data_IF_156264744151
#
_entry.id   IF_156264744151
#
_cell.length_a   1.000
_cell.length_b   1.000
_cell.length_c   1.000
_cell.angle_alpha   90.00
_cell.angle_beta   90.00
_cell.angle_gamma   90.00
#
_symmetry.space_group_name_H-M   'P 1'
#
loop_
_entity.id
_entity.type
_entity.pdbx_description
1 polymer ?
#
# COMPACT_ATOMS: atom_id res chain seq x y z
N UNK A 1 -12.69 -15.81 25.26
CA UNK A 1 -11.34 -16.23 24.97
C UNK A 1 -12.02 -15.93 22.86
N UNK A 2 -10.69 -15.10 22.13
CA UNK A 2 -11.26 -15.24 20.79
C UNK A 2 -11.83 -16.35 19.97
N UNK A 3 -12.80 -16.81 19.90
CA UNK A 3 -13.09 -18.06 18.90
C UNK A 3 -11.86 -18.18 17.00
N UNK A 4 -11.47 -19.32 17.24
CA UNK A 4 -10.25 -19.48 16.12
C UNK A 4 -10.47 -19.71 14.89
N UNK A 5 -10.45 -19.13 13.97
CA UNK A 5 -10.57 -18.88 13.11
C UNK A 5 -9.37 -18.25 11.76
N UNK A 6 -9.81 -18.72 10.29
CA UNK A 6 -8.22 -18.05 9.50
C UNK A 6 -7.91 -16.68 10.20
N UNK A 7 -8.67 -16.06 9.99
CA UNK A 7 -8.51 -14.52 10.22
C UNK A 7 -7.67 -14.09 11.61
N UNK A 8 -8.67 -14.86 12.39
CA UNK A 8 -7.71 -14.75 14.10
C UNK A 8 -6.15 -15.20 14.36
N UNK A 9 -6.07 -16.10 13.60
CA UNK A 9 -5.16 -16.75 13.51
C UNK A 9 -4.19 -16.36 12.68
N UNK A 10 -4.11 -15.36 11.34
CA UNK A 10 -3.52 -14.39 10.82
C UNK A 10 -2.88 -13.27 11.93
N UNK A 11 -4.08 -13.09 12.79
CA UNK A 11 -3.71 -11.50 13.76
C UNK A 11 -3.13 -12.41 14.53
N UNK A 12 -2.85 -13.45 15.36
CA UNK A 12 -1.85 -14.44 16.39
C UNK A 12 -0.66 -14.15 15.72
N UNK A 13 -0.43 -14.71 14.58
CA UNK A 13 0.83 -14.94 14.09
C UNK A 13 1.31 -13.82 13.75
N UNK A 14 0.67 -12.88 13.02
CA UNK A 14 1.26 -11.23 13.29
C UNK A 14 1.53 -10.34 14.54
N UNK A 15 1.11 -11.02 16.01
CA UNK A 15 1.40 -10.51 16.84
C UNK A 15 2.54 -11.08 17.19
N UNK A 16 2.59 -12.51 17.11
CA UNK A 16 3.65 -13.38 17.49
C UNK A 16 5.36 -12.96 16.55
N UNK A 17 5.28 -12.88 15.49
CA UNK A 17 6.26 -12.77 14.15
C UNK A 17 6.54 -11.58 14.37
N UNK A 18 5.78 -10.14 14.62
CA UNK A 18 6.33 -9.03 14.21
C UNK A 18 6.73 -7.74 15.65
N UNK A 19 8.31 -7.83 14.74
CA UNK A 19 8.93 -7.17 15.70
C UNK A 19 8.31 -5.36 15.99
N UNK A 20 7.01 -5.47 15.54
CA UNK A 20 6.12 -3.97 15.31
C UNK A 20 4.86 -3.84 14.95
N UNK A 21 4.13 -3.68 13.80
CA UNK A 21 2.95 -3.25 13.88
C UNK A 21 2.55 -4.95 13.53
N UNK A 22 1.68 -5.61 13.95
CA UNK A 22 1.40 -7.39 13.17
C UNK A 22 0.58 -6.95 12.13
N UNK A 23 0.06 -6.19 11.68
CA UNK A 23 -0.85 -6.11 10.65
C UNK A 23 0.26 -5.08 9.31
N UNK A 24 1.31 -4.92 9.28
CA UNK A 24 2.34 -4.33 8.71
C UNK A 24 3.18 -5.86 8.38
N UNK A 25 3.09 -6.64 9.51
CA UNK A 25 3.79 -7.91 8.81
C UNK A 25 2.89 -8.62 7.74
N UNK A 26 1.61 -8.60 8.45
CA UNK A 26 0.50 -9.41 7.17
C UNK A 26 0.42 -9.09 6.30
N UNK A 27 0.76 -7.03 5.72
CA UNK A 27 0.38 -6.60 4.44
C UNK A 27 1.47 -7.13 3.94
N UNK A 28 2.55 -6.87 4.32
CA UNK A 28 4.15 -7.34 3.80
C UNK A 28 3.94 -8.94 3.13
N UNK A 29 3.25 -10.10 3.88
CA UNK A 29 3.12 -11.30 3.63
C UNK A 29 1.95 -11.63 2.43
N UNK A 30 1.01 -10.72 2.84
CA UNK A 30 -0.02 -10.61 1.64
C UNK A 30 0.42 -10.23 0.36
N UNK A 31 1.58 -8.70 0.04
CA UNK A 31 1.97 -8.61 -1.13
C UNK A 31 2.71 -9.86 -1.90
N UNK A 32 3.49 -10.31 -1.06
CA UNK A 32 4.45 -11.79 -1.31
C UNK A 32 3.75 -12.45 -1.92
N UNK A 33 2.59 -13.05 -1.07
CA UNK A 33 1.74 -14.19 -1.87
C UNK A 33 0.97 -13.66 -2.87
N UNK A 34 0.42 -12.42 -2.70
CA UNK A 34 -0.56 -11.77 -4.25
C UNK A 34 0.42 -12.04 -5.43
N UNK A 35 1.49 -11.49 -5.52
CA UNK A 35 2.52 -11.39 -6.55
C UNK A 35 2.85 -12.84 -7.13
N UNK A 36 2.94 -13.78 -6.26
CA UNK A 36 3.16 -15.33 -6.82
C UNK A 36 1.64 -15.56 -7.41
N UNK A 37 0.76 -15.28 -6.71
CA UNK A 37 -0.56 -16.00 -7.27
C UNK A 37 -0.96 -15.48 -8.64
N UNK A 38 -0.51 -13.78 -8.83
CA UNK A 38 -1.17 -13.16 -10.14
C UNK A 38 -0.30 -13.34 -10.57
N UNK A 39 1.07 -14.30 -10.81
CA UNK A 39 1.71 -15.12 -12.01
C UNK A 39 1.58 -16.46 -12.50
N UNK A 40 0.29 -16.99 -11.30
CA UNK A 40 0.03 -18.37 -11.61
C UNK A 40 -1.17 -18.73 -13.08
N UNK A 41 -0.91 -19.92 -13.52
CA UNK A 41 -1.19 -19.95 -15.15
C UNK A 41 -2.98 -19.43 -15.28
N UNK A 42 -3.92 -19.91 -13.66
CA UNK A 42 -5.08 -19.65 -13.82
C UNK A 42 -5.59 -18.23 -13.41
N UNK A 43 -4.91 -17.42 -13.07
CA UNK A 43 -5.06 -15.82 -12.81
C UNK A 43 -4.64 -14.90 -14.21
N UNK A 44 -3.15 -15.43 -14.55
CA UNK A 44 -2.55 -14.95 -16.11
C UNK A 44 -3.87 -15.06 -17.32
N UNK A 45 -4.61 -16.88 -17.49
CA UNK A 45 -5.47 -16.45 -18.28
C UNK A 45 -6.84 -15.87 -18.36
N UNK A 46 -7.42 -15.97 -16.63
CA UNK A 46 -8.84 -15.24 -16.65
C UNK A 46 -9.00 -13.56 -17.52
N UNK A 47 -10.02 -13.39 -18.16
CA UNK A 47 -10.39 -12.46 -18.69
C UNK A 47 -10.56 -11.58 -18.13
N UNK A 48 -11.53 -11.77 -17.33
CA UNK A 48 -11.99 -10.88 -16.14
C UNK A 48 -10.73 -9.92 -15.61
N UNK A 49 -9.99 -10.63 -14.69
CA UNK A 49 -8.46 -9.93 -14.39
C UNK A 49 -7.86 -9.49 -15.19
N UNK A 50 -7.62 -9.46 -16.27
CA UNK A 50 -6.60 -9.03 -17.41
C UNK A 50 -7.20 -7.64 -18.14
N UNK A 51 -8.88 -7.30 -17.83
CA UNK A 51 -9.64 -6.43 -18.02
C UNK A 51 -9.20 -5.44 -17.32
N UNK A 52 -9.66 -6.19 -16.03
CA UNK A 52 -9.18 -4.79 -14.51
C UNK A 52 -7.65 -4.29 -14.49
N UNK A 53 -6.75 -5.47 -15.22
CA UNK A 53 -5.12 -4.95 -15.60
C UNK A 53 -4.60 -3.82 -16.53
N UNK A 54 -5.92 -3.76 -17.73
CA UNK A 54 -5.90 -2.67 -18.72
C UNK A 54 -6.47 -1.75 -18.39
N UNK A 55 -7.52 -1.61 -17.92
CA UNK A 55 -8.37 -0.75 -17.34
C UNK A 55 -7.59 0.27 -16.60
N UNK A 56 -6.57 -0.26 -15.20
CA UNK A 56 -5.80 0.35 -14.67
C UNK A 56 -4.39 0.28 -15.48
N UNK A 57 -4.11 0.43 -16.83
CA UNK A 57 -3.40 0.69 -17.07
C UNK A 57 -1.65 -0.19 -16.83
N UNK A 58 -2.06 -0.98 -16.27
CA UNK A 58 -0.96 -1.90 -15.48
C UNK A 58 -1.23 -1.57 -14.25
N UNK A 59 0.08 -2.41 -13.18
CA UNK A 59 0.17 -1.75 -12.05
C UNK A 59 0.97 -0.37 -11.91
N UNK A 60 0.59 -0.07 -10.44
CA UNK A 60 0.95 0.95 -10.24
C UNK A 60 2.96 0.48 -10.01
N UNK A 61 3.82 1.26 -10.35
CA UNK A 61 5.21 1.53 -10.48
C UNK A 61 5.59 0.39 -9.97
N UNK A 62 5.61 0.68 -8.03
CA UNK A 62 6.31 -0.39 -7.49
C UNK A 62 5.61 -1.69 -7.70
N UNK A 63 4.37 -1.85 -7.27
CA UNK A 63 3.90 -3.14 -8.42
C UNK A 63 4.52 -3.65 -9.76
N UNK A 64 4.55 -2.44 -10.29
CA UNK A 64 5.70 -3.39 -11.82
C UNK A 64 6.41 -3.52 -11.53
N UNK A 65 7.58 -3.11 -10.38
CA UNK A 65 8.80 -3.63 -10.27
C UNK A 65 8.93 -5.20 -9.44
N UNK A 66 7.95 -5.02 -8.84
CA UNK A 66 7.79 -6.51 -7.90
C UNK A 66 7.56 -7.37 -8.27
N UNK A 67 6.90 -7.20 -9.24
CA UNK A 67 5.87 -8.46 -10.18
C UNK A 67 6.83 -8.88 -11.18
N UNK A 68 7.24 -7.90 -12.14
CA UNK A 68 8.76 -8.20 -12.98
C UNK A 68 10.29 -9.13 -12.09
N UNK A 69 10.29 -8.81 -10.50
CA UNK A 69 11.18 -9.43 -9.78
C UNK A 69 10.81 -11.12 -9.40
N UNK A 70 9.62 -10.86 -8.59
CA UNK A 70 8.71 -11.96 -8.64
C UNK A 70 8.66 -13.10 -9.87
N UNK A 71 8.53 -12.76 -11.02
CA UNK A 71 8.23 -13.52 -12.49
C UNK A 71 9.35 -13.86 -13.05
N UNK A 72 10.80 -13.30 -12.71
CA UNK A 72 12.30 -13.86 -12.95
C UNK A 72 13.09 -14.36 -11.67
N UNK A 73 12.53 -14.47 -10.64
CA UNK A 73 13.28 -15.23 -9.30
C UNK A 73 13.66 -16.39 -9.38
N UNK A 74 13.07 -17.39 -10.58
CA UNK A 74 13.17 -18.66 -10.38
C UNK A 74 12.13 -19.65 -10.33
N UNK A 75 11.00 -19.09 -10.02
CA UNK A 75 9.96 -20.14 -9.73
C UNK A 75 8.84 -20.17 -10.44
N UNK A 76 8.83 -19.25 -11.40
CA UNK A 76 7.83 -18.91 -12.67
C UNK A 76 8.41 -19.27 -14.41
N UNK A 77 7.36 -19.92 -14.90
CA UNK A 77 7.67 -19.95 -16.47
C UNK A 77 8.20 -18.44 -17.18
N UNK A 78 9.14 -17.83 -17.04
CA UNK A 78 10.57 -17.33 -17.90
C UNK A 78 9.84 -15.85 -17.41
N UNK A 79 8.84 -15.11 -16.95
CA UNK A 79 8.23 -13.98 -17.39
C UNK A 79 7.07 -14.14 -17.59
N UNK A 80 6.42 -15.42 -18.79
CA UNK A 80 5.29 -15.33 -19.54
C UNK A 80 4.69 -14.81 -18.93
N UNK A 81 3.39 -14.87 -17.80
CA UNK A 81 2.47 -14.18 -17.06
C UNK A 81 2.62 -12.69 -17.10
N UNK A 82 3.85 -12.27 -16.80
CA UNK A 82 4.08 -11.16 -16.86
C UNK A 82 3.83 -10.39 -18.11
N UNK A 83 4.53 -11.39 -19.06
CA UNK A 83 4.34 -10.79 -20.59
C UNK A 83 3.23 -10.14 -21.19
N UNK A 84 2.25 -10.98 -20.35
CA UNK A 84 0.98 -11.48 -21.14
C UNK A 84 0.03 -10.35 -20.41
N UNK A 85 0.07 -9.80 -18.98
CA UNK A 85 -0.27 -8.50 -18.46
C UNK A 85 0.57 -7.19 -19.42
N UNK A 86 1.79 -7.43 -19.78
CA UNK A 86 2.39 -5.99 -20.39
C UNK A 86 1.62 -5.77 -21.21
N UNK A 87 1.60 -6.61 -22.31
CA UNK A 87 1.03 -7.51 -23.88
C UNK A 87 -0.06 -6.36 -23.83
N UNK A 88 -1.37 -6.52 -22.90
CA UNK A 88 -2.75 -6.18 -23.02
C UNK A 88 -2.46 -4.93 -22.52
N UNK A 89 -1.64 -4.36 -21.86
CA UNK A 89 -1.39 -3.11 -21.81
C UNK A 89 -1.00 -2.37 -22.70
N UNK A 90 0.02 -2.77 -23.13
CA UNK A 90 0.39 -1.91 -24.40
C UNK A 90 -0.13 -1.78 -25.99
N UNK A 91 -1.05 -2.80 -25.79
CA UNK A 91 -2.00 -3.05 -26.87
C UNK A 91 -2.90 -1.93 -26.67
N UNK A 92 -3.35 -2.20 -25.43
CA UNK A 92 -4.39 -1.07 -25.17
C UNK A 92 -4.37 0.34 -24.86
N UNK A 93 -3.16 0.63 -24.95
CA UNK A 93 -2.12 2.11 -25.24
C UNK A 93 -1.95 2.52 -26.50
N UNK A 94 -1.66 1.63 -27.27
CA UNK A 94 -1.70 1.87 -28.40
C UNK A 94 -2.93 2.06 -29.23
N UNK A 95 -3.85 1.66 -28.91
CA UNK A 95 -5.27 1.66 -29.90
C UNK A 95 -5.75 2.91 -29.26
N UNK A 96 -5.37 3.75 -28.10
CA UNK A 96 -5.41 4.96 -27.59
C UNK A 96 -4.46 5.81 -28.22
N UNK A 97 -3.75 5.98 -28.33
CA UNK A 97 -2.48 6.82 -28.83
C UNK A 97 -2.62 6.99 -30.20
N UNK A 98 -2.74 6.11 -30.93
CA UNK A 98 -2.52 5.87 -32.37
C UNK A 98 -3.85 6.58 -33.37
N UNK A 99 -4.81 6.58 -32.69
CA UNK A 99 -5.84 7.91 -33.64
C UNK A 99 -4.92 9.39 -33.05
N UNK A 100 -4.45 9.69 -32.22
CA UNK A 100 -3.84 10.99 -32.01
C UNK A 100 -3.20 11.40 -33.41
N UNK A 101 -2.40 10.21 -33.83
CA UNK A 101 -1.64 11.20 -34.68
C UNK A 101 -2.27 11.91 -35.91
N UNK A 102 -3.63 11.23 -36.42
CA UNK A 102 -4.66 11.53 -37.37
C UNK A 102 -4.97 13.08 -36.70
N UNK A 103 -4.65 13.03 -35.73
CA UNK A 103 -5.48 14.72 -34.79
C UNK A 103 -4.28 15.31 -35.33
N UNK A 104 -2.80 15.25 -35.44
CA UNK A 104 -1.89 16.36 -35.93
C UNK A 104 -1.48 16.41 -37.01
N UNK A 105 -2.68 15.35 -38.37
CA UNK A 105 -2.28 15.72 -39.65
C UNK A 105 -2.32 17.08 -39.99
N UNK A 106 -2.25 17.91 -40.82
CA UNK A 106 -2.59 19.11 -41.46
C UNK A 106 -2.65 20.58 -40.54
N UNK A 107 -1.41 20.20 -39.91
CA UNK A 107 -0.58 21.38 -39.22
C UNK A 107 -0.09 22.40 -39.52
N UNK A 108 -0.59 23.41 -40.33
CA UNK A 108 0.27 24.48 -41.17
C UNK A 108 1.20 25.49 -40.25
N UNK A 109 2.23 25.38 -40.46
CA UNK A 109 3.48 26.34 -40.07
C UNK A 109 2.84 27.59 -40.06
N UNK A 110 2.18 28.58 -40.00
CA UNK A 110 2.22 29.37 -40.34
C UNK A 110 2.46 30.40 -38.94
N UNK A 111 2.82 31.82 -39.34
CA UNK A 111 3.64 32.38 -38.25
C UNK A 111 2.26 33.63 -38.02
N UNK A 112 1.22 33.01 -37.18
CA UNK A 112 0.77 34.12 -36.80
C UNK A 112 -0.15 34.24 -35.33
N UNK A 113 -0.47 35.14 -34.46
CA UNK A 113 -0.25 35.21 -33.04
C UNK A 113 -1.72 34.36 -32.97
N UNK A 114 -2.43 34.24 -33.54
CA UNK A 114 -4.06 33.40 -33.71
C UNK A 114 -4.00 32.54 -33.74
N UNK A 115 -2.84 31.92 -34.79
CA UNK A 115 -2.51 30.48 -34.77
C UNK A 115 -1.60 29.61 -33.78
N UNK A 116 -0.62 30.92 -32.89
CA UNK A 116 -0.59 30.41 -31.54
C UNK A 116 -1.20 29.72 -30.49
N UNK A 117 -2.29 30.85 -30.35
CA UNK A 117 -3.31 30.15 -28.83
C UNK A 117 -4.16 29.18 -29.65
N UNK A 118 -4.20 28.79 -30.85
CA UNK A 118 -5.35 27.51 -31.19
C UNK A 118 -4.44 26.11 -31.57
N UNK A 119 -2.85 26.54 -31.50
CA UNK A 119 -2.03 25.42 -31.37
C UNK A 119 -1.91 25.20 -29.93
N UNK A 120 -1.69 25.83 -28.79
CA UNK A 120 -1.66 25.95 -27.42
C UNK A 120 -3.12 25.04 -26.76
N UNK A 121 -4.38 25.30 -27.20
CA UNK A 121 -5.75 24.96 -27.36
C UNK A 121 -5.40 23.61 -27.22
N UNK A 122 -5.14 23.39 -28.69
CA UNK A 122 -5.04 21.80 -29.35
C UNK A 122 -3.73 21.14 -28.63
N UNK A 123 -2.67 21.70 -28.30
CA UNK A 123 -1.60 20.78 -27.46
C UNK A 123 -2.19 20.36 -25.61
N UNK A 124 -2.96 21.25 -25.22
CA UNK A 124 -3.85 20.76 -23.89
C UNK A 124 -4.48 19.98 -24.33
N UNK A 125 -5.91 19.84 -25.24
CA UNK A 125 -6.45 18.92 -25.39
C UNK A 125 -5.74 17.39 -25.97
N UNK A 126 -4.72 17.48 -26.33
CA UNK A 126 -3.54 16.57 -26.85
C UNK A 126 -3.32 15.83 -25.45
N UNK A 127 -2.96 16.80 -24.66
CA UNK A 127 -1.77 16.38 -23.35
C UNK A 127 -3.23 15.96 -22.92
N UNK A 128 -4.32 16.16 -22.27
CA UNK A 128 -5.38 15.03 -21.69
C UNK A 128 -6.12 14.27 -22.20
N UNK A 129 -5.79 13.69 -23.57
CA UNK A 129 -6.08 12.78 -24.04
C UNK A 129 -4.96 11.86 -23.91
N UNK A 130 -3.74 11.88 -23.81
CA UNK A 130 -2.97 11.52 -23.62
C UNK A 130 -2.90 10.91 -21.96
N UNK A 131 -2.98 11.52 -21.25
CA UNK A 131 -2.99 11.47 -19.56
C UNK A 131 -4.06 10.46 -19.92
N UNK A 132 -5.27 10.67 -20.39
CA UNK A 132 -6.03 9.76 -19.85
C UNK A 132 -5.72 8.15 -20.44
N UNK A 133 -4.92 8.23 -21.84
CA UNK A 133 -4.29 7.07 -22.43
C UNK A 133 -3.67 6.28 -21.43
N UNK A 134 -3.02 7.22 -20.68
CA UNK A 134 -1.89 6.50 -19.88
C UNK A 134 -1.81 5.98 -18.75
N UNK A 135 -2.62 7.00 -17.66
CA UNK A 135 -2.85 7.33 -16.49
C UNK A 135 -4.25 6.13 -15.65
N UNK A 136 -4.51 5.48 -16.75
CA UNK A 136 -5.67 4.45 -16.20
C UNK A 136 -6.62 5.14 -15.50
N UNK A 137 -7.93 4.68 -15.44
CA UNK A 137 -8.94 5.15 -14.68
C UNK A 137 -9.17 4.57 -13.52
N UNK A 138 -8.65 3.48 -13.05
CA UNK A 138 -8.86 2.36 -12.18
C UNK A 138 -7.56 1.99 -11.28
N UNK A 139 -7.27 1.93 -9.88
CA UNK A 139 -6.07 1.59 -9.13
C UNK A 139 -5.89 0.35 -9.47
N UNK A 140 -4.46 0.18 -9.27
CA UNK A 140 -3.30 -0.77 -9.62
C UNK A 140 -4.28 -2.16 -9.15
N UNK A 141 -4.37 -2.94 -9.76
CA UNK A 141 -5.42 -4.21 -9.45
C UNK A 141 -4.56 -4.90 -7.97
N UNK A 142 -3.38 -5.17 -7.82
CA UNK A 142 -2.65 -5.08 -6.62
C UNK A 142 -2.56 -4.37 -5.19
N UNK A 143 -2.83 -3.18 -5.34
CA UNK A 143 -3.02 -2.19 -4.57
C UNK A 143 -4.42 -2.23 -3.86
N UNK A 144 -5.72 -2.56 -4.86
CA UNK A 144 -6.86 -2.89 -4.23
C UNK A 144 -6.97 -3.76 -3.53
N UNK A 145 -6.53 -5.76 -4.17
CA UNK A 145 -6.79 -6.77 -3.58
C UNK A 145 -6.18 -6.27 -2.00
N UNK A 146 -4.55 -5.57 -1.67
CA UNK A 146 -4.14 -5.66 -0.82
C UNK A 146 -4.50 -4.69 0.51
N UNK A 147 -5.52 -3.31 0.07
CA UNK A 147 -6.44 -2.79 0.94
C UNK A 147 -7.33 -3.54 1.31
N UNK A 148 -7.87 -4.23 0.17
CA UNK A 148 -9.20 -5.23 1.04
C UNK A 148 -9.03 -6.08 1.73
N UNK A 149 -7.95 -6.80 1.86
CA UNK A 149 -7.22 -7.81 2.85
C UNK A 149 -6.41 -6.54 4.32
N UNK A 150 -5.85 -6.13 4.14
CA UNK A 150 -5.51 -5.10 5.26
C UNK A 150 -6.86 -4.43 5.72
N UNK A 151 -7.85 -4.11 5.47
CA UNK A 151 -9.08 -3.91 6.38
C UNK A 151 -9.99 -4.94 6.62
N UNK A 152 -9.76 -6.52 6.24
CA UNK A 152 -10.42 -7.45 6.58
C UNK A 152 -9.47 -7.42 8.18
N UNK A 153 -8.42 -7.73 7.65
CA UNK A 153 -6.94 -8.01 9.17
C UNK A 153 -7.59 -6.94 10.04
N UNK A 154 -7.54 -5.60 9.70
CA UNK A 154 -7.45 -4.45 10.66
C UNK A 154 -9.38 -4.46 11.39
N UNK A 155 -10.28 -4.63 10.43
CA UNK A 155 -11.46 -4.90 11.23
C UNK A 155 -11.25 -6.53 12.23
N UNK A 156 -10.72 -7.34 11.52
CA UNK A 156 -10.59 -8.60 12.47
C UNK A 156 -9.49 -8.13 13.86
N UNK A 157 -8.87 -7.53 13.61
CA UNK A 157 -7.88 -7.33 14.77
C UNK A 157 -8.61 -6.28 15.79
N UNK A 158 -9.52 -5.03 15.39
CA UNK A 158 -10.30 -3.93 16.20
C UNK A 158 -11.21 -5.09 17.11
N UNK A 159 -11.75 -5.91 15.97
CA UNK A 159 -13.15 -6.93 17.00
C UNK A 159 -12.52 -7.97 17.89
N UNK A 160 -11.11 -8.09 17.52
CA UNK A 160 -10.68 -9.02 18.48
C UNK A 160 -10.31 -8.57 19.87
N UNK A 161 -9.78 -6.88 20.20
CA UNK A 161 -9.90 -6.57 21.22
C UNK A 161 -11.30 -5.68 21.76
N UNK A 162 -12.07 -6.93 21.68
CA UNK A 162 -13.48 -6.43 22.25
C UNK A 162 -13.02 -7.45 23.78
N UNK A 163 -12.30 -8.63 23.22
CA UNK A 163 -11.87 -9.76 24.19
C UNK A 163 -10.51 -9.05 25.21
N UNK A 164 -10.88 -9.05 26.64
CA UNK A 164 -10.31 -8.80 27.50
C UNK A 164 -8.40 -9.62 27.59
N UNK A 165 -8.54 -10.68 27.13
CA UNK A 165 -6.88 -11.48 27.46
C UNK A 165 -6.52 -11.24 26.19
N UNK A 166 -7.08 -11.24 24.74
CA UNK A 166 -6.45 -10.35 23.26
C UNK A 166 -5.77 -9.10 23.66
N UNK A 167 -7.06 -7.95 24.62
CA UNK A 167 -5.84 -6.28 24.78
C UNK A 167 -4.89 -6.84 25.90
N UNK A 168 -4.55 -7.55 26.53
CA UNK A 168 -3.64 -8.07 27.20
C UNK A 168 -2.25 -8.47 26.55
N UNK A 169 -2.60 -9.44 25.59
CA UNK A 169 -1.89 -10.09 24.24
C UNK A 169 -1.30 -8.90 23.62
N UNK A 170 -2.07 -7.73 23.25
CA UNK A 170 -1.89 -6.70 22.17
C UNK A 170 -0.88 -5.80 23.40
N UNK A 171 -1.16 -5.46 24.55
CA UNK A 171 -0.54 -4.45 24.88
C UNK A 171 0.65 -5.14 25.70
N UNK A 172 0.97 -6.25 25.49
CA UNK A 172 2.22 -6.55 25.45
C UNK A 172 3.18 -6.67 24.20
N UNK A 173 2.42 -6.43 22.94
CA UNK A 173 3.36 -6.33 21.80
C UNK A 173 3.70 -4.72 21.63
N UNK A 174 4.47 -4.54 20.10
CA UNK A 174 4.91 -2.89 20.19
C UNK A 174 4.03 -2.28 19.39
N UNK A 175 2.33 -2.44 19.31
CA UNK A 175 1.02 -1.87 18.85
C UNK A 175 1.39 -1.68 17.48
N UNK A 176 0.58 -0.43 16.82
CA UNK A 176 0.36 -0.43 15.31
C UNK A 176 1.37 0.85 15.21
N UNK A 177 1.70 0.51 13.62
CA UNK A 177 2.45 1.96 13.10
C UNK A 177 0.81 2.93 12.91
N UNK A 178 1.56 4.14 12.55
CA UNK A 178 0.49 5.10 12.90
C UNK A 178 -0.28 5.29 11.93
N UNK A 179 -0.33 4.79 10.60
CA UNK A 179 -0.76 4.60 9.48
C UNK A 179 -1.84 3.75 9.97
N UNK A 180 -1.99 2.69 10.54
CA UNK A 180 -2.70 1.64 10.97
C UNK A 180 -3.73 1.93 11.95
N UNK A 181 -3.10 2.50 13.11
CA UNK A 181 -3.64 2.82 14.28
C UNK A 181 -4.43 3.91 13.96
N UNK A 182 -4.55 4.88 13.02
CA UNK A 182 -5.45 5.96 12.50
C UNK A 182 -6.20 5.10 12.20
N UNK A 183 -6.36 4.46 11.07
CA UNK A 183 -7.01 3.27 10.36
C UNK A 183 -8.11 2.78 11.15
N UNK A 184 -7.51 2.07 12.65
CA UNK A 184 -8.26 1.86 13.66
C UNK A 184 -9.08 2.27 14.46
N UNK A 185 -8.73 3.58 14.54
CA UNK A 185 -9.36 4.25 15.45
C UNK A 185 -10.65 5.07 14.55
N UNK A 186 -10.54 5.35 12.97
CA UNK A 186 -11.61 6.11 12.38
C UNK A 186 -12.54 4.21 11.98
N UNK A 187 -12.28 3.39 12.30
CA UNK A 187 -12.69 2.76 12.03
C UNK A 187 -14.05 2.03 13.75
N UNK A 188 -13.53 2.30 14.43
CA UNK A 188 -14.24 2.61 15.62
C UNK A 188 -15.62 4.00 15.73
N UNK A 189 -14.76 4.95 15.10
CA UNK A 189 -15.66 6.10 15.14
C UNK A 189 -17.08 5.47 14.08
N UNK A 190 -16.52 4.75 12.60
CA UNK A 190 -17.66 4.29 11.57
C UNK A 190 -18.52 3.02 12.12
N UNK A 191 -17.64 2.01 12.77
CA UNK A 191 -18.62 0.96 12.82
C UNK A 191 -19.07 0.61 14.08
N UNK A 192 -20.14 -0.14 14.72
CA UNK A 192 -20.29 -0.93 14.90
C UNK A 192 -19.73 -1.45 16.24
N UNK A 193 -19.28 -1.68 17.27
CA UNK A 193 -18.06 -2.38 18.68
C UNK A 193 -19.08 -2.13 20.02
N UNK A 194 -19.54 -3.78 20.43
CA UNK A 194 -19.66 -3.24 21.46
C UNK A 194 -19.05 -2.49 22.86
N UNK A 195 -17.85 -2.63 22.92
CA UNK A 195 -16.63 -1.68 23.46
C UNK A 195 -16.17 -0.68 23.07
N UNK A 196 -16.51 0.31 22.10
CA UNK A 196 -15.32 1.18 21.50
C UNK A 196 -14.74 2.25 22.23
N UNK A 197 -14.90 2.48 23.57
CA UNK A 197 -13.86 3.08 24.21
C UNK A 197 -12.70 2.38 24.90
N UNK A 198 -12.99 1.47 25.69
CA UNK A 198 -11.91 0.29 26.07
C UNK A 198 -11.29 0.06 24.90
N UNK A 199 -11.78 -0.66 23.79
CA UNK A 199 -10.68 -0.73 22.67
C UNK A 199 -9.73 0.56 22.44
N UNK A 200 -10.53 1.20 21.94
CA UNK A 200 -9.92 2.99 21.94
C UNK A 200 -8.94 3.40 22.87
N UNK A 201 -8.97 3.03 24.45
CA UNK A 201 -8.26 3.25 25.58
C UNK A 201 -6.82 2.26 25.25
N UNK A 202 -7.30 1.18 24.88
CA UNK A 202 -6.22 0.29 24.96
C UNK A 202 -5.42 0.31 23.48
N UNK A 203 -5.68 0.64 22.55
CA UNK A 203 -4.93 1.05 21.30
C UNK A 203 -3.99 2.59 21.62
N UNK A 204 -4.67 3.31 22.43
CA UNK A 204 -3.58 4.58 22.73
C UNK A 204 -3.02 4.18 23.99
N UNK A 205 -2.81 3.89 24.41
CA UNK A 205 -2.35 3.13 25.53
C UNK A 205 -1.00 1.99 25.08
N UNK A 206 -1.66 1.20 24.11
CA UNK A 206 0.00 0.68 23.52
C UNK A 206 0.56 1.81 22.79
N UNK A 207 0.00 2.48 22.28
CA UNK A 207 0.88 3.32 20.67
C UNK A 207 1.58 4.87 21.61
N UNK A 208 1.08 5.13 22.79
CA UNK A 208 2.01 5.96 24.03
C UNK A 208 3.61 5.10 23.97
N UNK A 209 3.14 4.11 24.42
CA UNK A 209 4.12 2.96 25.55
C UNK A 209 4.92 2.82 24.18
N UNK A 210 4.59 2.53 23.13
CA UNK A 210 5.80 2.44 22.10
C UNK A 210 6.46 3.62 21.42
N UNK A 211 5.41 4.54 21.16
CA UNK A 211 6.42 5.89 21.29
C UNK A 211 7.46 7.00 21.97
N UNK A 212 7.31 6.44 23.22
CA UNK A 212 7.83 6.76 24.38
C UNK A 212 9.40 5.94 23.75
N UNK A 213 8.76 4.20 23.82
CA UNK A 213 10.29 3.44 23.82
C UNK A 213 11.05 3.87 22.74
N UNK A 214 10.32 4.35 21.40
CA UNK A 214 11.12 4.37 20.16
C UNK A 214 11.67 6.16 20.27
N UNK A 215 11.11 6.65 20.78
CA UNK A 215 11.92 8.05 21.51
C UNK A 215 13.13 8.02 21.98
N UNK A 216 12.75 7.28 23.34
CA UNK A 216 14.07 7.08 24.24
C UNK A 216 15.50 6.17 23.32
N UNK A 217 15.30 5.35 22.12
CA UNK A 217 16.03 4.59 21.17
C UNK A 217 16.66 5.85 20.58
N UNK A 218 15.82 6.93 19.76
CA UNK A 218 16.30 7.77 19.07
C UNK A 218 17.32 8.97 20.04
N UNK A 219 16.77 9.08 21.20
CA UNK A 219 17.48 10.07 21.76
C UNK A 219 18.85 9.31 22.35
N UNK A 220 18.94 8.25 22.65
CA UNK A 220 20.14 7.16 22.95
C UNK A 220 20.83 7.57 21.83
N UNK A 221 20.31 7.14 20.51
CA UNK A 221 21.29 7.10 19.39
C UNK A 221 22.06 8.29 18.95
N UNK A 222 20.87 9.57 18.82
CA UNK A 222 21.30 10.86 19.21
C UNK A 222 22.70 11.29 19.68
N UNK A 223 22.25 10.91 20.82
CA UNK A 223 23.91 10.81 22.35
C UNK A 223 24.85 10.18 21.74
N UNK A 224 24.93 8.73 21.41
CA UNK A 224 25.96 7.86 21.12
C UNK A 224 26.83 8.48 19.69
N UNK A 225 25.93 9.26 18.78
CA UNK A 225 26.54 9.43 17.66
C UNK A 225 27.54 11.00 17.84
N UNK A 226 27.83 11.18 18.75
CA UNK A 226 28.50 12.53 19.35
C UNK A 226 30.14 11.66 19.86
N UNK A 227 31.12 12.28 19.64
CA UNK A 227 32.55 11.90 19.87
C UNK A 227 32.83 11.46 21.13
N UNK A 228 32.39 11.95 22.36
CA UNK A 228 32.40 12.06 23.60
C UNK A 228 31.80 10.13 24.03
N UNK A 229 30.89 9.34 23.06
CA UNK A 229 30.04 8.30 23.71
C UNK A 229 30.59 7.69 23.09
N UNK A 230 31.33 7.70 21.86
CA UNK A 230 31.76 6.71 20.98
C UNK A 230 32.06 5.33 21.35
N UNK A 231 32.96 5.23 22.55
CA UNK A 231 33.39 3.79 23.45
C UNK A 231 32.13 3.26 23.95
N UNK A 232 30.85 3.79 24.38
CA UNK A 232 30.31 2.76 25.19
C UNK A 232 29.07 1.98 24.18
N UNK A 233 29.27 0.68 24.87
CA UNK A 233 28.59 -0.36 23.95
C UNK A 233 27.35 -0.03 22.78
N UNK A 234 27.11 -0.48 21.88
CA UNK A 234 25.80 -0.41 21.40
C UNK A 234 24.74 -1.10 22.07
N UNK A 235 23.36 -0.66 22.29
CA UNK A 235 22.36 -1.15 22.93
C UNK A 235 21.69 -1.45 22.06
N UNK A 236 20.39 -1.48 21.84
CA UNK A 236 18.70 -1.35 21.43
C UNK A 236 18.43 -0.52 20.15
N UNK A 237 19.51 0.75 20.51
CA UNK A 237 19.16 1.92 19.69
C UNK A 237 19.79 1.77 18.40
N UNK A 238 20.59 1.14 18.21
CA UNK A 238 21.40 0.81 17.00
C UNK A 238 20.29 0.59 15.75
N UNK A 239 18.94 0.20 16.38
CA UNK A 239 17.59 -0.44 15.61
C UNK A 239 16.79 0.93 15.68
N UNK A 240 17.08 1.95 16.33
CA UNK A 240 16.14 3.39 16.21
C UNK A 240 15.37 3.90 15.48
N UNK A 241 16.24 3.69 14.19
CA UNK A 241 16.10 4.89 13.05
C UNK A 241 15.13 3.75 12.25
N UNK A 242 15.36 2.82 12.44
CA UNK A 242 14.12 1.47 11.42
C UNK A 242 13.28 1.25 12.35
N UNK A 243 13.29 1.37 13.14
CA UNK A 243 11.68 1.08 14.64
C UNK A 243 11.09 2.35 14.15
N UNK A 244 11.26 3.47 14.20
CA UNK A 244 10.54 4.92 13.86
C UNK A 244 10.03 4.82 12.65
N UNK A 245 10.92 4.36 11.29
CA UNK A 245 10.90 3.95 10.26
C UNK A 245 9.38 3.05 10.55
N UNK A 246 9.29 1.95 10.56
CA UNK A 246 7.79 1.08 10.66
C UNK A 246 7.06 1.97 11.33
N UNK A 247 7.16 2.37 13.10
CA UNK A 247 6.30 2.74 13.57
C UNK A 247 5.52 4.20 13.03
N UNK A 248 6.25 5.23 12.18
CA UNK A 248 5.51 6.08 11.91
C UNK A 248 4.92 6.09 10.15
N UNK A 249 6.01 5.42 9.56
CA UNK A 249 5.17 5.24 7.53
C UNK A 249 4.60 3.73 7.54
N UNK A 250 4.91 2.98 8.48
CA UNK A 250 4.44 1.44 8.27
C UNK A 250 5.60 0.92 7.56
N UNK A 251 5.49 -0.56 6.61
CA UNK A 251 5.67 -1.24 6.21
C UNK A 251 6.37 -0.76 4.92
N UNK A 252 7.61 -1.08 4.02
CA UNK A 252 7.55 -0.80 2.93
C UNK A 252 6.08 -0.69 1.76
N UNK A 253 5.78 0.34 0.82
CA UNK A 253 4.46 0.14 0.12
C UNK A 253 3.11 -0.08 0.57
N UNK A 254 3.24 0.49 2.09
CA UNK A 254 1.44 0.63 2.41
C UNK A 254 1.40 1.86 2.09
N UNK A 255 0.07 2.20 1.34
CA UNK A 255 -0.89 2.88 1.48
C UNK A 255 -0.10 4.07 0.27
N UNK A 256 0.63 3.33 -0.70
CA UNK A 256 2.06 4.53 -1.50
C UNK A 256 0.51 5.09 -2.47
N UNK A 257 -0.45 4.68 -2.71
CA UNK A 257 -1.72 5.52 -3.66
C UNK A 257 -1.66 6.62 -2.74
N UNK A 258 -1.62 7.64 -3.19
CA UNK A 258 -1.85 9.10 -2.73
C UNK A 258 -2.75 9.44 -1.84
N UNK A 259 -1.95 10.06 -0.28
CA UNK A 259 -1.86 10.57 0.68
C UNK A 259 -3.39 11.23 0.83
N UNK A 260 -4.51 11.78 -0.27
CA UNK A 260 -5.34 12.17 -0.39
C UNK A 260 -6.38 11.01 -0.76
N UNK A 261 -6.07 9.88 -1.21
CA UNK A 261 -7.34 8.87 -1.52
C UNK A 261 -7.65 8.03 -0.81
N UNK A 262 -7.16 7.86 0.65
CA UNK A 262 -7.13 6.72 1.57
C UNK A 262 -8.42 6.69 2.28
N UNK A 263 -8.81 8.19 2.60
CA UNK A 263 -9.81 9.01 3.49
C UNK A 263 -10.52 9.26 2.89
N UNK A 264 -10.84 9.02 1.24
CA UNK A 264 -12.19 9.86 0.68
C UNK A 264 -13.17 9.19 0.08
N UNK A 265 -13.07 7.78 0.46
CA UNK A 265 -14.08 6.86 0.17
C UNK A 265 -14.97 6.30 1.05
N UNK A 266 -15.89 6.86 1.35
CA UNK A 266 -16.79 6.59 1.93
C UNK A 266 -18.14 7.58 2.47
N UNK A 267 -18.48 8.25 1.05
CA UNK A 267 -19.56 8.89 1.38
C UNK A 267 -20.14 8.93 -0.09
N UNK A 268 -20.94 7.68 -0.33
CA UNK A 268 -21.59 7.93 -1.81
C UNK A 268 -22.25 6.19 -1.86
N UNK A 269 -23.15 6.06 -0.93
CA UNK A 269 -24.26 4.90 -1.99
C UNK A 269 -24.83 4.65 -0.62
#
# INVERSE_FOLDING_TARGET
MVKKNLLTMDILEGIERSDGCPLCYLWAKSEERLLRHLLTNEVVMDPDFRKKVTAAKGFCNRHMHLLYRTAYSGHTENGRGYARYMQGVVEKIVEQIAPLTADLEGIELADSKIFFLKRKQKLSLLDNKIKHAIRGQKPCPACESLWSLDRIHLHTLVQMLEDKEFRKEFKSSRGLCLPHFLSAMQMLNRAKFENPLIVARTLIETEIKSLKLVGSYLSEFVRKSSWNFRKEPAGPEINANHMALILLAGTEGLYQVHKKDIFEETTGS
#
